data_IF_228891664564
#
_entry.id   IF_228891664564
#
_cell.length_a   1.000
_cell.length_b   1.000
_cell.length_c   1.000
_cell.angle_alpha   90.00
_cell.angle_beta   90.00
_cell.angle_gamma   90.00
#
_symmetry.space_group_name_H-M   'P 1'
#
loop_
_entity.id
_entity.type
_entity.pdbx_description
1 polymer ?
#
# COMPACT_ATOMS: atom_id res chain seq x y z
N UNK A 1 22.28 -1.83 -8.79
CA UNK A 1 21.75 -2.09 -7.49
C UNK A 1 19.97 -1.50 -7.58
N UNK A 2 18.82 -1.93 -7.80
CA UNK A 2 17.77 -1.80 -7.66
C UNK A 2 17.08 -1.70 -6.37
N UNK A 3 16.56 -0.48 -5.86
CA UNK A 3 16.54 0.13 -4.63
C UNK A 3 14.86 0.40 -4.26
N UNK A 4 13.97 -0.50 -4.17
CA UNK A 4 12.69 -0.76 -4.15
C UNK A 4 11.99 0.28 -2.64
N UNK A 5 11.31 0.97 -3.37
CA UNK A 5 10.43 1.58 -2.64
C UNK A 5 8.94 1.01 -2.60
N UNK A 6 8.63 0.67 -0.66
CA UNK A 6 7.70 -0.01 -0.49
C UNK A 6 6.89 1.29 0.48
N UNK A 7 5.74 1.59 -0.48
CA UNK A 7 4.74 2.98 -0.08
C UNK A 7 3.99 1.90 0.85
N UNK A 8 3.49 1.98 2.63
CA UNK A 8 2.92 1.17 3.05
C UNK A 8 1.56 2.14 2.97
N UNK A 9 0.10 1.48 3.06
CA UNK A 9 -0.86 2.16 3.27
C UNK A 9 -1.93 1.33 4.16
N UNK A 10 -2.75 1.01 3.71
CA UNK A 10 -3.63 0.05 4.89
C UNK A 10 -3.55 -1.32 5.64
N UNK A 11 -2.50 -1.81 4.61
CA UNK A 11 -1.57 -2.94 4.89
C UNK A 11 -0.62 -2.78 6.09
N UNK A 12 -1.20 -2.29 7.34
CA UNK A 12 0.00 -2.45 8.07
C UNK A 12 0.27 -3.93 8.81
N UNK A 13 0.84 -4.52 8.14
CA UNK A 13 0.97 -5.90 8.34
C UNK A 13 2.37 -6.90 7.72
N UNK A 14 3.01 -7.41 8.53
CA UNK A 14 3.89 -8.18 7.82
C UNK A 14 3.31 -9.64 7.56
N UNK A 15 2.88 -10.16 8.38
CA UNK A 15 2.13 -11.57 7.76
C UNK A 15 1.21 -11.50 6.43
N UNK A 16 1.27 -12.27 5.27
CA UNK A 16 0.08 -12.36 4.80
C UNK A 16 -0.04 -11.50 3.62
N UNK A 17 1.49 -10.61 3.61
CA UNK A 17 1.44 -9.43 2.80
C UNK A 17 2.20 -9.57 1.53
N UNK A 18 1.60 -10.39 0.44
CA UNK A 18 2.16 -10.47 -1.29
C UNK A 18 2.89 -8.61 -1.62
N UNK A 19 2.15 -7.53 -1.35
CA UNK A 19 3.12 -6.54 -1.68
C UNK A 19 4.49 -6.41 -0.67
N UNK A 20 4.37 -6.71 0.07
CA UNK A 20 6.13 -6.68 1.37
C UNK A 20 7.01 -7.93 0.40
N UNK A 21 6.04 -8.91 0.48
CA UNK A 21 6.83 -10.25 -0.48
C UNK A 21 7.38 -9.72 -1.80
N UNK A 22 6.77 -8.48 -2.92
CA UNK A 22 6.68 -8.29 -4.07
C UNK A 22 8.29 -7.13 -3.75
N UNK A 23 7.71 -6.85 -2.60
CA UNK A 23 8.99 -5.24 -2.60
C UNK A 23 10.34 -5.80 -1.95
N UNK A 24 10.14 -6.82 -1.31
CA UNK A 24 11.59 -7.72 -0.77
C UNK A 24 12.45 -8.57 -1.85
N UNK A 25 11.92 -8.54 -3.46
CA UNK A 25 12.96 -8.69 -4.01
C UNK A 25 13.16 -8.04 -4.65
N UNK A 26 14.72 -7.11 -4.00
CA UNK A 26 15.23 -6.14 -4.27
C UNK A 26 16.54 -6.15 -3.33
N UNK A 27 17.51 -5.43 -3.85
CA UNK A 27 18.79 -4.95 -3.61
C UNK A 27 18.82 -4.16 -2.12
N UNK A 28 18.08 -3.82 -2.12
CA UNK A 28 17.73 -2.44 -0.78
C UNK A 28 15.88 -2.27 -0.98
N UNK A 29 15.94 -2.01 0.28
CA UNK A 29 14.14 -1.95 0.73
C UNK A 29 14.00 -0.65 1.87
N UNK A 30 13.22 0.30 1.33
CA UNK A 30 12.77 1.57 2.16
C UNK A 30 11.29 1.52 2.45
N UNK A 31 10.79 1.12 3.55
CA UNK A 31 9.50 0.91 3.99
C UNK A 31 9.06 2.45 4.58
N UNK A 32 8.05 2.88 4.06
CA UNK A 32 7.66 4.30 4.09
C UNK A 32 5.92 4.52 4.56
N UNK A 33 5.98 4.89 5.44
CA UNK A 33 4.14 5.73 5.79
C UNK A 33 4.10 6.74 5.51
N UNK A 34 3.15 7.34 4.82
CA UNK A 34 2.86 8.57 4.94
C UNK A 34 1.47 9.28 5.63
N UNK A 35 1.73 9.85 6.70
CA UNK A 35 0.45 10.71 7.31
C UNK A 35 0.16 11.47 6.53
N UNK A 36 -1.08 11.57 5.95
CA UNK A 36 -1.45 12.90 4.86
C UNK A 36 -2.11 13.67 5.37
N UNK A 37 -1.34 15.18 5.42
CA UNK A 37 -1.79 16.32 6.16
C UNK A 37 -3.54 16.60 5.74
N UNK A 38 -3.63 16.36 4.61
CA UNK A 38 -5.09 16.36 3.95
C UNK A 38 -6.13 15.81 5.08
N UNK A 39 -5.66 14.89 5.46
CA UNK A 39 -6.67 13.95 6.41
C UNK A 39 -7.07 14.46 8.01
N UNK A 40 -6.50 15.94 8.35
CA UNK A 40 -6.82 16.47 9.52
C UNK A 40 -7.12 18.09 9.11
N UNK A 41 -7.15 18.72 7.77
CA UNK A 41 -7.77 19.29 7.46
C UNK A 41 -9.48 19.20 7.24
N UNK A 42 -10.02 20.61 7.51
CA UNK A 42 -11.91 20.65 7.58
C UNK A 42 -11.55 20.57 5.65
N UNK A 43 -12.80 19.37 4.87
CA UNK A 43 -12.72 18.92 3.89
C UNK A 43 -14.25 20.23 3.27
N UNK A 44 -15.01 19.56 2.02
CA UNK A 44 -16.29 19.53 2.32
C UNK A 44 -16.97 20.07 2.95
N UNK A 45 -17.28 19.92 4.01
CA UNK A 45 -18.18 19.84 4.82
C UNK A 45 -17.78 20.81 6.57
N UNK A 46 -16.48 20.66 6.17
CA UNK A 46 -16.06 21.27 7.53
C UNK A 46 -15.54 20.27 8.34
N UNK A 47 -15.22 19.22 7.98
CA UNK A 47 -15.51 18.06 9.09
C UNK A 47 -13.49 17.72 8.47
N UNK A 48 -12.82 17.33 9.28
CA UNK A 48 -11.78 16.40 9.11
C UNK A 48 -12.43 15.24 8.64
N UNK A 49 -11.48 14.09 8.15
CA UNK A 49 -12.16 12.65 7.50
C UNK A 49 -10.44 11.96 9.11
N UNK A 50 -9.87 12.46 9.44
CA UNK A 50 -9.67 11.79 10.58
C UNK A 50 -10.24 12.01 11.66
N UNK A 51 -10.83 11.27 12.41
CA UNK A 51 -11.23 11.19 14.09
C UNK A 51 -10.27 11.06 14.96
N UNK A 52 -10.34 11.54 16.23
CA UNK A 52 -9.08 10.96 17.80
C UNK A 52 -9.19 9.60 17.54
N UNK A 53 -10.37 8.70 17.59
CA UNK A 53 -10.26 7.54 17.52
C UNK A 53 -9.12 6.86 16.80
N UNK A 54 -9.80 7.08 15.69
CA UNK A 54 -8.45 6.12 14.06
C UNK A 54 -7.07 7.12 14.23
N UNK A 55 -7.63 8.11 14.77
CA UNK A 55 -5.66 8.11 14.70
C UNK A 55 -5.57 7.94 15.78
N UNK A 56 -5.96 7.29 17.27
CA UNK A 56 -4.94 6.89 17.89
C UNK A 56 -4.76 4.89 17.92
N UNK A 57 -5.48 4.37 17.06
CA UNK A 57 -5.84 3.22 16.78
C UNK A 57 -4.41 3.00 15.46
N UNK A 58 -4.69 3.77 14.59
CA UNK A 58 -3.69 4.01 13.43
C UNK A 58 -2.28 4.68 14.20
N UNK A 59 -1.85 5.27 15.19
CA UNK A 59 -0.63 5.47 15.76
C UNK A 59 -0.05 3.81 16.39
N UNK A 60 -1.04 3.47 17.36
CA UNK A 60 -0.37 1.96 17.73
C UNK A 60 -0.27 1.62 16.71
N UNK A 61 -0.83 1.00 15.31
CA UNK A 61 -0.83 0.42 14.71
C UNK A 61 1.03 0.37 13.69
N UNK A 62 0.91 1.71 13.58
CA UNK A 62 2.14 2.08 13.20
C UNK A 62 3.33 1.73 14.25
N UNK A 63 3.35 2.07 15.10
CA UNK A 63 3.92 1.77 16.40
C UNK A 63 4.36 0.39 16.48
N UNK A 64 3.69 -0.41 16.27
CA UNK A 64 3.88 -2.07 16.34
C UNK A 64 4.23 -2.56 14.98
N UNK A 65 3.73 -2.04 13.88
CA UNK A 65 4.62 -2.49 12.85
C UNK A 65 5.90 -2.27 12.63
N UNK A 66 6.63 -1.21 13.12
CA UNK A 66 7.80 -0.30 13.12
C UNK A 66 8.31 -1.22 14.10
N UNK A 67 8.11 -1.58 15.27
CA UNK A 67 8.83 -3.11 16.00
C UNK A 67 9.20 -4.29 15.16
N UNK A 68 7.97 -4.65 14.52
CA UNK A 68 7.82 -5.94 14.10
C UNK A 68 8.62 -5.73 12.51
N UNK A 69 8.87 -4.88 12.21
CA UNK A 69 10.19 -4.38 10.91
C UNK A 69 11.52 -4.62 11.67
N UNK A 70 12.00 -3.86 13.00
CA UNK A 70 13.29 -3.59 13.36
C UNK A 70 13.80 -5.12 13.83
N UNK A 71 12.94 -5.86 14.25
CA UNK A 71 13.02 -7.30 14.90
C UNK A 71 13.40 -8.11 13.64
N UNK A 72 13.29 -7.19 12.33
CA UNK A 72 13.77 -8.02 10.73
C UNK A 72 15.04 -7.27 10.15
N UNK A 73 15.56 -6.29 10.92
CA UNK A 73 16.51 -5.52 10.13
C UNK A 73 15.97 -4.29 9.06
N UNK A 74 15.10 -4.24 9.16
CA UNK A 74 14.19 -2.85 8.52
C UNK A 74 13.25 -1.77 9.53
N UNK A 75 13.50 -0.87 9.27
CA UNK A 75 12.91 0.25 9.27
C UNK A 75 11.66 1.20 9.03
N UNK A 76 10.62 1.70 9.00
CA UNK A 76 9.43 2.28 9.43
C UNK A 76 9.58 3.54 9.22
N UNK A 77 9.99 4.63 7.61
CA UNK A 77 9.97 5.70 7.57
C UNK A 77 8.84 6.04 7.82
N UNK A 78 8.36 7.01 8.91
CA UNK A 78 6.93 7.79 8.93
C UNK A 78 7.62 9.21 8.50
N UNK A 79 6.75 9.60 7.21
CA UNK A 79 6.25 10.74 6.57
C UNK A 79 5.25 11.55 6.87
N UNK A 80 5.77 12.74 7.36
CA UNK A 80 4.11 13.85 7.46
C UNK A 80 3.99 14.75 6.58
N UNK A 81 2.83 14.99 5.93
CA UNK A 81 2.75 16.18 4.51
C UNK A 81 2.25 15.18 3.75
N UNK A 82 1.72 16.21 2.44
CA UNK A 82 1.62 15.68 1.42
C UNK A 82 1.88 14.25 0.86
N UNK A 83 1.37 13.30 0.82
CA UNK A 83 2.10 11.94 0.45
C UNK A 83 2.68 11.54 -0.80
N UNK A 84 2.07 12.75 -1.81
CA UNK A 84 3.14 13.10 -3.23
C UNK A 84 4.16 13.50 -2.92
N UNK A 85 4.51 14.77 -2.36
CA UNK A 85 5.78 15.15 -2.14
C UNK A 85 6.62 14.58 -1.56
N UNK A 86 6.07 13.63 -0.31
CA UNK A 86 6.95 12.83 0.59
C UNK A 86 7.42 11.78 -0.18
N UNK A 87 6.92 10.99 -0.75
CA UNK A 87 7.41 9.86 -1.78
C UNK A 87 7.98 10.88 -2.97
N UNK A 88 8.26 11.79 -3.67
CA UNK A 88 9.17 12.36 -4.41
C UNK A 88 10.12 12.46 -3.90
N UNK A 89 10.61 13.17 -2.73
CA UNK A 89 11.41 13.56 -1.74
C UNK A 89 12.21 12.24 -1.37
N UNK A 90 12.19 11.34 -1.35
CA UNK A 90 12.86 9.79 -0.81
C UNK A 90 13.25 9.05 -2.43
N UNK A 91 11.95 9.69 -3.36
CA UNK A 91 12.28 8.62 -5.14
C UNK A 91 13.91 9.88 -5.39
N UNK A 92 13.78 11.19 -4.60
CA UNK A 92 14.72 11.90 -5.32
C UNK A 92 16.02 11.50 -4.70
N UNK A 93 15.82 11.76 -3.17
CA UNK A 93 16.97 11.22 -2.39
C UNK A 93 18.04 10.05 -2.74
N UNK A 94 16.86 9.12 -2.96
CA UNK A 94 17.67 7.38 -2.94
C UNK A 94 17.44 7.30 -4.65
N UNK A 95 18.44 6.07 -4.96
CA UNK A 95 18.36 5.57 -6.32
C UNK A 95 17.49 4.39 -6.32
N UNK A 96 15.95 4.90 -6.29
CA UNK A 96 14.77 4.05 -6.20
C UNK A 96 14.41 3.97 -7.06
N UNK A 97 14.40 2.93 -8.15
CA UNK A 97 13.61 2.80 -9.40
C UNK A 97 12.29 1.86 -9.35
N UNK A 98 12.32 1.41 -8.44
CA UNK A 98 10.70 0.48 -8.27
C UNK A 98 10.03 0.78 -7.04
N UNK A 99 8.67 1.70 -7.06
CA UNK A 99 7.75 1.20 -6.06
C UNK A 99 6.91 0.93 -6.18
N UNK A 100 6.53 0.24 -4.69
CA UNK A 100 5.45 -1.42 -4.85
C UNK A 100 4.53 -0.29 -3.77
N UNK A 101 3.01 -0.85 -4.30
CA UNK A 101 2.51 -0.63 -2.81
C UNK A 101 1.09 -1.17 -3.26
N UNK A 102 0.23 -1.31 -2.20
CA UNK A 102 -1.08 -2.54 -2.28
C UNK A 102 -1.80 -1.32 -3.38
N UNK A 103 -2.79 -2.34 -4.35
CA UNK A 103 -3.50 -1.78 -5.19
C UNK A 103 -4.90 -0.89 -4.85
N UNK A 104 -4.26 0.71 -5.26
CA UNK A 104 -5.21 1.34 -4.52
C UNK A 104 -6.68 1.98 -5.67
N UNK A 105 -8.26 1.65 -5.07
CA UNK A 105 -8.89 1.92 -5.47
C UNK A 105 -9.84 3.15 -5.35
N UNK A 106 -9.25 3.92 -4.45
CA UNK A 106 -9.71 5.47 -4.19
C UNK A 106 -9.67 6.18 -5.07
N UNK A 107 -10.07 7.47 -5.42
CA UNK A 107 -10.02 8.21 -6.38
C UNK A 107 -8.33 9.62 -6.17
N UNK A 108 -8.32 9.80 -4.80
CA UNK A 108 -7.10 10.13 -4.26
C UNK A 108 -5.69 9.80 -4.10
N UNK A 109 -5.72 8.26 -3.94
CA UNK A 109 -4.57 7.51 -4.04
C UNK A 109 -4.17 7.47 -5.22
N UNK A 110 -5.16 7.08 -6.35
CA UNK A 110 -4.59 7.15 -7.68
C UNK A 110 -4.20 8.19 -7.83
N UNK A 111 -4.90 9.33 -7.66
CA UNK A 111 -4.13 10.86 -8.18
C UNK A 111 -2.89 10.80 -7.72
N UNK A 112 -2.81 10.50 -6.72
CA UNK A 112 -1.10 10.36 -6.15
C UNK A 112 -0.07 9.25 -7.14
N UNK A 113 -0.60 8.01 -7.39
CA UNK A 113 0.26 7.11 -8.25
C UNK A 113 0.51 8.07 -9.42
N UNK A 114 -0.63 8.56 -9.66
CA UNK A 114 -0.76 9.13 -11.42
C UNK A 114 0.40 10.54 -11.52
N UNK A 115 0.56 11.33 -10.63
CA UNK A 115 1.37 12.65 -10.11
C UNK A 115 2.69 11.82 -9.77
N UNK A 116 2.72 10.79 -9.76
CA UNK A 116 4.38 10.05 -9.26
C UNK A 116 4.80 9.52 -10.23
N UNK A 117 3.90 8.96 -11.47
CA UNK A 117 4.58 8.55 -12.93
C UNK A 117 4.68 9.43 -13.87
N UNK A 118 3.73 10.45 -13.67
CA UNK A 118 3.99 11.22 -14.74
C UNK A 118 5.31 12.21 -14.17
N UNK A 119 5.96 12.69 -12.81
CA UNK A 119 7.28 13.04 -12.53
C UNK A 119 7.93 12.29 -12.98
N UNK A 120 7.97 11.32 -12.72
CA UNK A 120 8.87 10.18 -12.42
C UNK A 120 8.83 8.99 -13.58
N UNK A 121 8.89 9.33 -14.85
CA UNK A 121 8.12 8.30 -16.45
C UNK A 121 9.12 6.86 -15.98
N UNK A 122 10.35 7.35 -15.33
CA UNK A 122 11.38 6.35 -15.26
C UNK A 122 11.11 5.07 -14.22
N UNK A 123 10.11 5.43 -13.15
CA UNK A 123 9.54 4.83 -11.72
C UNK A 123 8.90 3.61 -12.53
N UNK A 124 9.12 2.26 -12.19
CA UNK A 124 8.56 1.30 -12.17
C UNK A 124 7.42 1.01 -10.90
N UNK A 125 6.49 1.73 -11.27
CA UNK A 125 4.71 1.43 -9.97
C UNK A 125 4.06 0.25 -10.04
N UNK A 126 4.68 -0.59 -9.26
CA UNK A 126 3.87 -1.56 -8.85
C UNK A 126 3.03 -2.14 -7.93
N UNK A 127 1.41 -2.34 -8.68
CA UNK A 127 0.10 -2.30 -7.52
C UNK A 127 0.08 -3.76 -7.57
N UNK A 128 -0.19 -4.00 -6.22
CA UNK A 128 -0.40 -5.63 -5.27
C UNK A 128 -1.70 -5.63 -5.13
N UNK A 129 -2.58 -6.56 -5.36
CA UNK A 129 -3.64 -6.77 -4.62
C UNK A 129 -3.42 -7.54 -3.43
N UNK A 130 -3.92 -6.78 -2.21
CA UNK A 130 -3.54 -7.14 -0.73
C UNK A 130 -4.53 -7.26 -0.02
N UNK A 131 -5.57 -6.76 -0.51
CA UNK A 131 -6.77 -6.40 0.59
C UNK A 131 -8.16 -6.72 0.03
N UNK A 132 -8.11 -7.99 -0.48
CA UNK A 132 -9.13 -9.09 -0.99
C UNK A 132 -8.87 -9.96 -0.94
N UNK A 133 -9.64 -11.03 -0.53
CA UNK A 133 -10.19 -12.67 -0.78
C UNK A 133 -9.75 -13.28 -2.20
N UNK A 134 -10.48 -12.22 -2.65
CA UNK A 134 -10.15 -12.53 -4.15
C UNK A 134 -9.70 -11.57 -5.27
N UNK A 135 -8.94 -12.06 -6.30
CA UNK A 135 -8.53 -11.17 -7.22
C UNK A 135 -9.44 -10.80 -7.93
N UNK A 136 -9.35 -9.74 -8.72
CA UNK A 136 -10.28 -9.20 -9.61
C UNK A 136 -10.85 -10.21 -11.03
N UNK A 137 -9.32 -10.91 -11.78
CA UNK A 137 -9.20 -11.58 -13.10
C UNK A 137 -9.62 -12.89 -12.16
N UNK A 138 -9.79 -13.57 -10.73
CA UNK A 138 -10.76 -14.43 -10.73
C UNK A 138 -11.59 -14.39 -10.36
N UNK A 139 -12.70 -13.31 -10.24
CA UNK A 139 -14.49 -13.24 -10.17
C UNK A 139 -14.62 -12.36 -11.63
N UNK A 140 -14.27 -11.79 -12.22
CA UNK A 140 -14.70 -11.64 -13.79
C UNK A 140 -13.46 -10.61 -13.83
N UNK A 141 -13.46 -11.10 -15.28
CA UNK A 141 -11.91 -10.89 -16.92
C UNK A 141 -12.53 -9.45 -17.44
N UNK A 142 -13.75 -9.13 -17.15
CA UNK A 142 -14.46 -8.23 -17.64
C UNK A 142 -15.37 -7.35 -16.57
N UNK A 143 -15.07 -5.94 -15.78
CA UNK A 143 -15.84 -5.19 -14.73
C UNK A 143 -17.12 -5.07 -15.00
N UNK A 144 -17.12 -5.00 -16.46
CA UNK A 144 -18.15 -4.63 -17.31
C UNK A 144 -19.51 -6.10 -16.98
N UNK A 145 -19.41 -7.37 -16.49
CA UNK A 145 -19.77 -8.69 -16.61
C UNK A 145 -20.42 -8.94 -15.44
N UNK A 146 -20.02 -8.12 -14.76
CA UNK A 146 -20.63 -8.39 -13.10
C UNK A 146 -22.19 -7.73 -13.13
N UNK A 147 -22.92 -8.67 -13.39
CA UNK A 147 -24.05 -8.42 -13.19
C UNK A 147 -24.42 -7.76 -12.01
N UNK A 148 -25.24 -6.19 -11.96
CA UNK A 148 -25.09 -5.67 -10.70
C UNK A 148 -26.49 -6.52 -9.28
N UNK A 149 -25.35 -6.37 -8.90
CA UNK A 149 -25.80 -6.69 -7.20
C UNK A 149 -24.97 -7.92 -6.27
N UNK A 150 -24.95 -7.80 -5.35
CA UNK A 150 -24.24 -8.47 -4.41
C UNK A 150 -24.26 -10.14 -4.70
N UNK A 151 -25.53 -10.85 -4.86
CA UNK A 151 -25.85 -12.41 -4.95
C UNK A 151 -25.19 -12.49 -6.19
N UNK A 152 -25.32 -12.20 -7.38
CA UNK A 152 -24.07 -12.46 -8.66
C UNK A 152 -22.80 -12.62 -7.93
N UNK A 153 -22.39 -11.73 -7.82
CA UNK A 153 -21.37 -11.68 -6.84
C UNK A 153 -20.57 -12.65 -6.07
N UNK A 154 -21.56 -13.13 -5.42
CA UNK A 154 -21.76 -14.05 -4.26
C UNK A 154 -21.36 -15.43 -4.67
N UNK A 155 -22.49 -15.63 -5.80
CA UNK A 155 -23.06 -17.24 -6.35
C UNK A 155 -21.43 -17.36 -7.32
N UNK A 156 -21.09 -15.83 -7.70
CA UNK A 156 -19.76 -16.89 -8.10
C UNK A 156 -18.46 -17.00 -7.50
N UNK A 157 -18.24 -16.54 -6.61
CA UNK A 157 -17.34 -16.54 -5.52
C UNK A 157 -16.66 -17.38 -4.59
N UNK A 158 -18.33 -18.02 -4.11
CA UNK A 158 -18.52 -19.33 -3.37
C UNK A 158 -17.56 -20.77 -4.16
N UNK A 159 -17.87 -20.73 -5.26
CA UNK A 159 -17.12 -21.63 -6.07
C UNK A 159 -15.72 -21.64 -6.41
N UNK A 160 -14.81 -20.57 -5.73
CA UNK A 160 -13.36 -20.45 -5.95
C UNK A 160 -12.55 -20.40 -5.05
N UNK A 161 -11.83 -21.06 -5.22
CA UNK A 161 -11.09 -21.08 -3.91
C UNK A 161 -9.93 -20.08 -3.43
N UNK A 162 -9.94 -19.92 -2.16
CA UNK A 162 -9.00 -18.67 -1.71
C UNK A 162 -7.75 -18.65 -1.85
N UNK A 163 -6.82 -17.39 -1.87
CA UNK A 163 -5.83 -18.03 -2.28
C UNK A 163 -5.22 -18.25 -0.69
N UNK A 164 -4.03 -19.33 -0.60
CA UNK A 164 -3.90 -19.53 0.99
C UNK A 164 -2.67 -18.20 1.50
N UNK A 165 -2.85 -18.12 2.46
CA UNK A 165 -1.99 -17.49 3.25
C UNK A 165 -0.45 -16.87 2.69
N UNK A 166 0.32 -15.94 2.18
CA UNK A 166 1.80 -16.28 2.17
C UNK A 166 2.31 -16.34 3.56
N UNK A 167 3.80 -16.75 3.07
CA UNK A 167 4.72 -16.80 4.31
C UNK A 167 5.22 -15.05 4.58
N UNK A 168 5.77 -14.84 5.54
CA UNK A 168 6.32 -13.78 5.78
C UNK A 168 7.83 -13.67 5.84
N UNK A 169 8.10 -13.09 4.94
CA UNK A 169 10.05 -12.85 4.72
C UNK A 169 10.27 -12.83 5.93
N UNK A 170 11.48 -14.03 6.05
CA UNK A 170 12.40 -14.47 7.16
C UNK A 170 13.07 -12.64 7.72
N UNK A 171 13.62 -12.44 6.23
CA UNK A 171 14.60 -11.66 6.73
C UNK A 171 14.54 -10.34 5.49
N UNK A 172 14.38 -9.04 5.30
CA UNK A 172 13.82 -8.15 4.66
C UNK A 172 15.57 -7.49 4.51
N UNK A 173 15.23 -6.65 2.76
CA UNK A 173 16.79 -6.15 2.21
C UNK A 173 17.15 -4.76 3.81
N UNK A 174 17.95 -4.50 3.38
CA UNK A 174 18.35 -3.04 4.10
C UNK A 174 17.88 -1.76 3.53
N UNK A 175 17.57 -0.67 4.18
CA UNK A 175 17.74 0.40 3.45
C UNK A 175 18.65 0.90 2.33
#
# INVERSE_FOLDING_TARGET
>A
MATTLYWITNDLRLSDNPALLRASQSDALICVYCVDQRWFLPHRYHISSMGLHRWRYLNESLAELGRSLRDRGQYLDIKYGYTEQQLSQLIDRHPVNRLVCSRQNGSDERRILSYLQSRFPNLQIVQVDNNTLYELEQIDTELSTLKQGFAAFRQRAQDLPPQLPIQTPDSLPRP
#
